data_IF_436740365919
#
_entry.id   IF_436740365919
#
_cell.length_a   1.000
_cell.length_b   1.000
_cell.length_c   1.000
_cell.angle_alpha   90.00
_cell.angle_beta   90.00
_cell.angle_gamma   90.00
#
_symmetry.space_group_name_H-M   'P 1'
#
loop_
_entity.id
_entity.type
_entity.pdbx_description
1 polymer ?
#
# COMPACT_ATOMS: atom_id res chain seq x y z
N UNK A 1 19.42 -58.01 64.63
CA UNK A 1 19.62 -58.37 63.82
C UNK A 1 19.02 -57.97 62.08
N UNK A 2 19.39 -56.25 61.36
CA UNK A 2 18.56 -56.17 60.21
C UNK A 2 19.50 -56.45 59.46
N UNK A 3 19.40 -57.59 58.63
CA UNK A 3 20.17 -57.62 57.38
C UNK A 3 20.11 -56.46 56.16
N UNK A 4 20.78 -55.54 56.26
CA UNK A 4 20.53 -54.75 54.84
C UNK A 4 20.86 -55.27 53.78
N UNK A 5 19.74 -55.26 53.43
CA UNK A 5 19.99 -56.26 51.94
C UNK A 5 20.65 -55.05 50.37
N UNK A 6 22.11 -54.78 50.17
CA UNK A 6 22.18 -53.87 49.12
C UNK A 6 22.23 -54.95 47.73
N UNK A 7 20.84 -54.69 47.48
CA UNK A 7 21.00 -55.16 45.52
C UNK A 7 22.11 -54.83 44.86
N UNK A 8 22.77 -55.18 44.75
CA UNK A 8 24.15 -55.12 43.84
C UNK A 8 23.16 -54.70 42.34
N UNK A 9 23.61 -53.40 41.96
CA UNK A 9 22.97 -53.07 40.75
C UNK A 9 23.85 -53.62 39.77
N UNK A 10 23.05 -54.35 38.58
CA UNK A 10 24.33 -54.96 37.76
C UNK A 10 25.21 -53.75 37.13
N UNK A 11 26.23 -53.59 36.99
CA UNK A 11 27.02 -52.20 36.19
C UNK A 11 26.45 -52.19 34.76
N UNK A 12 26.29 -53.82 34.20
CA UNK A 12 26.31 -53.64 32.90
C UNK A 12 24.85 -52.62 32.42
N UNK A 13 23.59 -53.13 33.05
CA UNK A 13 22.57 -52.06 33.09
C UNK A 13 22.58 -50.80 33.34
N UNK A 14 22.90 -50.24 34.55
CA UNK A 14 23.60 -48.61 34.43
C UNK A 14 24.65 -48.53 33.17
N UNK A 15 25.42 -48.86 32.90
CA UNK A 15 26.47 -48.20 31.51
C UNK A 15 25.06 -48.22 29.90
N UNK A 16 24.00 -49.43 30.18
CA UNK A 16 23.05 -49.49 29.24
C UNK A 16 22.18 -47.91 29.38
N UNK A 17 21.67 -47.70 30.20
CA UNK A 17 20.45 -46.90 30.81
C UNK A 17 21.57 -45.75 30.39
N UNK A 18 22.79 -45.34 31.01
CA UNK A 18 23.21 -44.12 30.64
C UNK A 18 23.64 -43.98 29.56
N UNK A 19 23.79 -45.20 28.82
CA UNK A 19 24.34 -44.52 26.96
C UNK A 19 22.67 -44.32 26.19
N UNK A 20 21.96 -45.08 27.01
CA UNK A 20 20.28 -44.56 26.52
C UNK A 20 19.72 -42.81 26.37
N UNK A 21 20.72 -42.37 27.88
CA UNK A 21 19.70 -41.51 28.72
C UNK A 21 21.14 -39.63 27.42
N UNK A 22 22.48 -40.75 27.36
CA UNK A 22 23.42 -40.26 26.64
C UNK A 22 22.42 -39.83 24.93
N UNK A 23 22.28 -40.65 24.75
CA UNK A 23 21.93 -40.36 23.52
C UNK A 23 20.65 -39.88 23.01
N UNK A 24 19.67 -39.58 24.13
CA UNK A 24 18.35 -38.75 24.18
C UNK A 24 18.78 -37.24 24.20
N UNK A 25 19.72 -36.99 25.06
CA UNK A 25 20.78 -35.76 25.37
C UNK A 25 20.78 -34.95 24.25
N UNK A 26 22.23 -36.26 23.57
CA UNK A 26 22.75 -35.76 22.38
C UNK A 26 21.97 -35.20 20.97
N UNK A 27 20.77 -35.79 21.00
CA UNK A 27 19.37 -35.65 20.01
C UNK A 27 18.94 -34.32 20.49
N UNK A 28 18.57 -34.04 21.93
CA UNK A 28 18.02 -32.83 22.22
C UNK A 28 18.75 -31.67 21.81
N UNK A 29 20.27 -31.99 22.55
CA UNK A 29 20.82 -30.61 21.81
C UNK A 29 21.00 -30.60 20.36
N UNK A 30 21.30 -31.94 19.29
CA UNK A 30 21.29 -31.56 18.14
C UNK A 30 20.49 -30.93 17.52
N UNK A 31 19.01 -30.82 18.41
CA UNK A 31 17.33 -30.36 17.67
C UNK A 31 17.88 -29.11 17.99
N UNK A 32 18.40 -28.80 19.60
CA UNK A 32 18.41 -27.12 19.94
C UNK A 32 19.56 -26.51 19.03
N UNK A 33 21.06 -27.05 18.86
CA UNK A 33 21.34 -26.33 18.25
C UNK A 33 20.94 -26.49 16.31
N UNK A 34 20.26 -26.85 15.50
CA UNK A 34 19.63 -26.71 14.32
C UNK A 34 18.23 -25.74 14.67
N UNK A 35 17.66 -25.72 15.86
CA UNK A 35 16.93 -25.04 15.52
C UNK A 35 17.61 -23.13 16.20
N UNK A 36 18.33 -23.32 16.96
CA UNK A 36 19.77 -22.21 16.69
C UNK A 36 20.00 -21.76 15.83
N UNK A 37 20.60 -22.64 14.94
CA UNK A 37 21.17 -22.48 14.00
C UNK A 37 20.63 -21.51 12.50
N UNK A 38 19.25 -22.40 12.50
CA UNK A 38 18.29 -21.36 11.57
C UNK A 38 17.86 -20.11 12.46
N UNK A 39 17.23 -19.96 13.63
CA UNK A 39 17.09 -18.51 13.96
C UNK A 39 18.80 -17.68 13.68
N UNK A 40 19.59 -17.99 13.67
CA UNK A 40 20.87 -17.34 13.89
C UNK A 40 21.12 -16.75 12.03
N UNK A 41 21.09 -17.48 11.40
CA UNK A 41 20.92 -17.66 10.01
C UNK A 41 19.67 -16.61 9.32
N UNK A 42 18.48 -17.12 9.84
CA UNK A 42 17.09 -16.35 9.49
C UNK A 42 17.31 -14.86 10.29
N UNK A 43 17.95 -14.37 11.27
CA UNK A 43 18.37 -13.32 11.75
C UNK A 43 19.72 -12.38 10.76
N UNK A 44 20.78 -13.16 10.84
CA UNK A 44 21.82 -12.61 9.84
C UNK A 44 21.38 -12.37 8.67
N UNK A 45 20.57 -13.17 7.74
CA UNK A 45 20.25 -12.76 6.04
C UNK A 45 19.16 -11.53 6.73
N UNK A 46 18.29 -11.31 7.53
CA UNK A 46 17.65 -10.07 7.31
C UNK A 46 18.21 -8.98 7.33
N UNK A 47 19.62 -8.64 8.11
CA UNK A 47 20.35 -7.81 8.46
C UNK A 47 21.15 -7.78 7.26
N UNK A 48 22.01 -8.78 6.37
CA UNK A 48 22.40 -8.55 5.54
C UNK A 48 21.56 -8.37 4.20
N UNK A 49 20.39 -8.27 4.34
CA UNK A 49 19.55 -8.03 2.80
C UNK A 49 18.72 -6.61 3.04
N UNK A 50 19.83 -6.19 4.02
CA UNK A 50 19.09 -4.44 3.91
C UNK A 50 19.05 -3.69 3.15
N UNK A 51 17.55 -2.83 2.93
CA UNK A 51 17.51 -1.96 1.55
C UNK A 51 19.06 -0.72 2.05
N UNK A 52 19.70 -0.59 1.31
CA UNK A 52 20.71 0.42 1.07
C UNK A 52 20.29 1.13 -0.52
N UNK A 53 19.94 1.22 -1.03
CA UNK A 53 19.81 1.51 -2.37
C UNK A 53 18.00 1.83 -2.86
N UNK A 54 17.58 2.58 -3.58
CA UNK A 54 16.15 2.72 -3.98
C UNK A 54 16.34 3.36 -5.83
N UNK A 55 15.78 3.11 -6.22
CA UNK A 55 15.89 3.80 -7.10
C UNK A 55 14.07 3.96 -7.84
N UNK A 56 13.34 5.43 -7.59
CA UNK A 56 12.03 5.54 -7.85
C UNK A 56 11.60 5.94 -9.46
N UNK A 57 10.91 5.94 -10.37
CA UNK A 57 9.81 5.74 -11.11
C UNK A 57 8.75 6.62 -11.49
N UNK A 58 8.42 8.14 -12.00
CA UNK A 58 7.10 7.94 -11.82
C UNK A 58 7.20 9.66 -11.74
N UNK A 59 5.96 10.43 -10.72
CA UNK A 59 5.80 11.56 -10.94
C UNK A 59 6.96 12.26 -9.88
N UNK A 60 7.22 13.39 -10.22
CA UNK A 60 8.24 14.06 -9.45
C UNK A 60 7.82 14.29 -8.21
N UNK A 61 6.55 15.04 -7.88
CA UNK A 61 6.30 14.87 -6.57
C UNK A 61 5.69 13.39 -5.89
N UNK A 62 5.58 12.22 -6.19
CA UNK A 62 5.68 11.45 -5.64
C UNK A 62 6.91 10.26 -5.38
N UNK A 63 7.90 10.60 -5.88
CA UNK A 63 9.77 10.43 -5.68
C UNK A 63 9.95 11.36 -4.86
N UNK A 64 9.63 12.63 -4.41
CA UNK A 64 9.67 13.35 -3.36
C UNK A 64 9.33 12.39 -2.18
N UNK A 65 7.75 12.57 -2.15
CA UNK A 65 6.98 11.82 -1.24
C UNK A 65 7.31 10.35 -0.43
N UNK A 66 7.49 9.66 -1.39
CA UNK A 66 8.08 7.76 -1.32
C UNK A 66 9.49 8.23 -0.47
N UNK A 67 10.15 8.98 -1.65
CA UNK A 67 11.93 9.46 -0.87
C UNK A 67 12.54 9.69 0.77
N UNK A 68 10.94 10.43 1.36
CA UNK A 68 11.38 10.68 2.17
C UNK A 68 10.62 9.95 3.20
N UNK A 69 9.73 8.93 3.45
CA UNK A 69 9.38 7.72 3.73
C UNK A 69 10.22 6.92 4.19
N UNK A 70 11.02 6.62 2.87
CA UNK A 70 11.82 5.52 3.14
C UNK A 70 13.17 6.11 3.88
N UNK A 71 13.37 7.69 3.79
CA UNK A 71 14.84 7.67 4.62
C UNK A 71 14.17 8.09 6.16
N UNK A 72 12.99 8.30 6.67
CA UNK A 72 12.19 8.37 7.94
C UNK A 72 12.31 6.75 8.26
N UNK A 73 12.05 5.80 7.60
CA UNK A 73 12.17 4.28 8.32
C UNK A 73 13.75 3.84 9.00
N UNK A 74 13.09 4.10 10.39
CA UNK A 74 14.51 3.55 11.30
C UNK A 74 15.41 1.99 11.10
N UNK A 75 14.08 1.52 10.64
CA UNK A 75 14.62 -0.04 9.74
C UNK A 75 14.65 -0.19 8.20
N UNK A 76 15.41 -0.76 7.75
CA UNK A 76 15.31 -0.86 6.79
C UNK A 76 15.75 -2.38 6.23
N UNK A 77 15.08 -3.02 7.14
CA UNK A 77 15.94 -5.01 6.95
C UNK A 77 15.18 -5.53 6.07
N UNK A 78 15.02 -6.57 6.12
CA UNK A 78 14.54 -7.63 4.84
C UNK A 78 12.97 -7.92 4.91
N UNK A 79 12.48 -7.74 6.59
CA UNK A 79 11.47 -8.05 6.66
C UNK A 79 10.57 -6.86 6.63
N UNK A 80 11.07 -5.87 7.19
CA UNK A 80 10.31 -4.31 7.21
C UNK A 80 10.18 -4.03 5.83
N UNK A 81 10.77 -3.96 4.72
CA UNK A 81 10.71 -3.71 3.76
C UNK A 81 10.31 -4.49 2.21
N UNK A 82 9.25 -5.36 3.08
CA UNK A 82 8.59 -6.47 2.53
C UNK A 82 7.68 -5.45 0.83
N UNK A 83 7.68 -5.49 -0.03
CA UNK A 83 6.97 -4.70 -1.14
C UNK A 83 5.93 -4.91 -1.07
N UNK A 84 5.14 -5.82 -0.64
CA UNK A 84 3.80 -5.80 -0.15
C UNK A 84 2.63 -4.69 0.60
N UNK A 85 4.03 -4.80 2.25
CA UNK A 85 3.54 -4.16 2.95
C UNK A 85 3.95 -2.74 3.21
N UNK A 86 5.12 -2.36 2.39
CA UNK A 86 5.10 -0.98 1.45
C UNK A 86 4.54 -0.35 0.77
N UNK A 87 3.78 -1.07 -0.20
CA UNK A 87 3.12 -1.03 -1.04
C UNK A 87 1.19 -0.21 -0.73
N UNK A 88 1.01 -1.50 0.40
CA UNK A 88 -0.46 -0.91 1.27
C UNK A 88 -0.16 0.07 1.83
N UNK A 89 0.91 0.24 2.83
CA UNK A 89 1.09 1.70 3.59
C UNK A 89 1.13 2.50 2.14
N UNK A 90 1.93 2.51 1.71
CA UNK A 90 2.04 4.18 0.82
C UNK A 90 0.85 4.18 -0.02
N UNK A 91 -0.32 3.29 -0.37
CA UNK A 91 -1.74 3.38 -0.91
C UNK A 91 -2.46 4.08 -0.36
N UNK A 92 -1.93 3.95 1.11
CA UNK A 92 -3.08 5.18 2.23
C UNK A 92 -2.26 5.73 2.60
N UNK A 93 -1.13 6.27 2.53
CA UNK A 93 -0.52 7.70 3.46
C UNK A 93 -0.90 8.47 2.03
N UNK A 94 -0.33 8.19 0.91
CA UNK A 94 -0.04 9.06 -0.18
C UNK A 94 -1.49 9.36 -1.42
N UNK A 95 -2.43 9.69 -1.05
CA UNK A 95 -3.77 9.53 -1.70
C UNK A 95 -3.33 9.88 -2.86
N UNK A 96 -2.22 10.44 -3.80
CA UNK A 96 -2.19 11.12 -5.55
C UNK A 96 -1.76 10.08 -5.76
N UNK A 97 -1.36 8.61 -4.68
CA UNK A 97 -0.88 7.56 -5.78
C UNK A 97 -1.87 6.99 -6.31
N UNK A 98 -2.14 6.66 -7.70
CA UNK A 98 -2.81 5.54 -8.16
C UNK A 98 -2.33 3.95 -8.14
N UNK A 99 -1.20 4.04 -8.33
CA UNK A 99 -0.64 2.54 -8.43
C UNK A 99 0.69 2.57 -7.58
N UNK A 100 1.54 1.58 -6.90
CA UNK A 100 2.59 1.27 -6.94
C UNK A 100 3.25 -0.07 -6.52
N UNK A 101 3.96 0.10 -7.97
CA UNK A 101 4.73 -1.27 -8.15
C UNK A 101 5.94 -1.48 -7.50
N UNK A 102 6.78 -2.40 -6.58
CA UNK A 102 7.67 -2.60 -5.75
C UNK A 102 8.13 -3.72 -5.90
N UNK A 103 9.41 -3.65 -6.79
CA UNK A 103 10.58 -4.96 -6.90
C UNK A 103 11.65 -4.94 -5.97
N UNK A 104 12.19 -5.51 -5.48
CA UNK A 104 13.75 -5.89 -4.48
C UNK A 104 14.61 -6.51 -6.24
N UNK A 105 15.59 -5.73 -5.82
CA UNK A 105 16.62 -5.90 -6.75
C UNK A 105 17.85 -6.49 -5.63
N UNK A 106 17.80 -7.67 -5.99
CA UNK A 106 19.00 -8.14 -4.30
C UNK A 106 20.71 -7.56 -4.80
N UNK A 107 21.37 -7.68 -3.47
CA UNK A 107 20.81 -7.74 -2.76
C UNK A 107 20.34 -6.81 -1.79
N UNK A 108 20.53 -5.70 -2.08
CA UNK A 108 20.18 -4.69 -1.03
C UNK A 108 19.40 -3.29 -1.46
N UNK A 109 18.86 -3.51 -3.04
CA UNK A 109 18.39 -2.23 -3.90
C UNK A 109 16.53 -2.66 -3.80
N UNK A 110 15.68 -1.36 -4.17
CA UNK A 110 14.60 -1.68 -4.31
C UNK A 110 14.22 -0.45 -5.48
N UNK A 111 13.51 -1.32 -6.42
CA UNK A 111 12.54 -0.50 -7.60
C UNK A 111 11.81 -0.44 -7.53
N UNK A 112 11.23 0.78 -7.61
CA UNK A 112 9.95 1.47 -7.36
C UNK A 112 9.42 1.90 -8.43
N UNK A 113 8.43 1.61 -8.72
CA UNK A 113 7.73 2.67 -9.94
C UNK A 113 6.00 2.84 -9.34
N UNK A 114 5.78 4.30 -8.99
CA UNK A 114 4.70 4.87 -8.62
C UNK A 114 3.86 5.61 -9.37
N UNK A 115 2.63 5.43 -10.34
CA UNK A 115 1.93 6.09 -10.63
C UNK A 115 1.04 6.67 -10.17
N UNK A 116 0.67 8.31 -10.49
CA UNK A 116 0.12 9.59 -9.54
C UNK A 116 -1.56 9.25 -9.97
N UNK A 117 -2.29 9.31 -9.30
CA UNK A 117 -3.88 9.86 -9.96
C UNK A 117 -3.53 10.55 -11.08
N UNK A 118 -4.54 10.90 -11.82
CA UNK A 118 -5.00 12.05 -12.94
C UNK A 118 -5.94 12.56 -12.42
N UNK A 119 -6.09 13.83 -12.34
CA UNK A 119 -7.41 14.38 -11.34
C UNK A 119 -8.25 14.83 -12.55
N UNK A 120 -9.45 14.69 -12.76
CA UNK A 120 -10.57 15.20 -13.43
C UNK A 120 -11.64 16.05 -13.61
N UNK A 121 -11.74 16.18 -12.03
CA UNK A 121 -13.08 16.99 -12.05
C UNK A 121 -12.49 17.58 -10.00
N UNK A 122 -13.38 18.50 -9.63
CA UNK A 122 -13.16 18.62 -8.46
C UNK A 122 -14.86 18.00 -8.02
N UNK A 123 -14.91 18.14 -7.34
CA UNK A 123 -16.25 17.40 -6.51
C UNK A 123 -16.69 18.30 -5.27
N UNK A 124 -17.94 18.63 -5.16
CA UNK A 124 -18.37 19.45 -3.64
C UNK A 124 -19.07 18.01 -3.21
N UNK A 125 -18.94 18.31 -1.65
CA UNK A 125 -19.77 16.92 -1.23
C UNK A 125 -20.30 17.77 -0.28
N UNK A 126 -21.36 16.70 0.57
CA UNK A 126 -22.51 17.82 0.94
C UNK A 126 -22.27 18.81 2.52
N UNK A 127 -20.92 18.18 2.62
CA UNK A 127 -20.37 19.47 3.52
C UNK A 127 -19.68 20.66 2.85
N UNK A 128 -19.94 20.81 1.69
CA UNK A 128 -19.37 21.72 1.05
C UNK A 128 -18.05 21.66 0.52
N UNK A 129 -17.30 20.73 1.37
CA UNK A 129 -15.79 20.64 0.81
C UNK A 129 -14.84 20.46 -0.55
N UNK A 130 -14.28 20.92 -0.91
CA UNK A 130 -13.92 20.79 -2.33
C UNK A 130 -13.07 19.16 -2.21
N UNK A 131 -13.01 18.21 -3.22
CA UNK A 131 -12.31 17.14 -3.34
C UNK A 131 -11.65 16.60 -4.91
N UNK A 132 -10.41 16.25 -4.63
CA UNK A 132 -10.41 15.98 -6.29
C UNK A 132 -10.75 14.55 -6.69
N UNK A 133 -11.23 14.80 -7.91
CA UNK A 133 -11.98 13.33 -8.45
C UNK A 133 -11.02 12.83 -9.37
N UNK A 134 -10.60 11.90 -9.50
CA UNK A 134 -9.98 11.10 -10.49
C UNK A 134 -10.77 10.85 -11.94
N UNK A 135 -9.90 10.13 -12.67
CA UNK A 135 -10.55 9.77 -14.10
C UNK A 135 -10.62 8.17 -13.78
N UNK A 136 -10.92 7.27 -12.64
CA UNK A 136 -11.12 6.34 -12.87
C UNK A 136 -12.85 6.17 -12.01
N UNK A 137 -13.23 7.64 -11.50
CA UNK A 137 -14.68 7.70 -10.82
C UNK A 137 -14.41 7.54 -9.59
N UNK A 138 -13.36 8.11 -8.34
CA UNK A 138 -12.71 7.87 -7.19
C UNK A 138 -12.95 9.24 -6.95
N UNK A 139 -13.66 9.97 -5.91
CA UNK A 139 -12.78 11.24 -5.14
C UNK A 139 -11.87 10.56 -4.01
N UNK A 140 -11.04 11.36 -4.29
CA UNK A 140 -9.32 10.65 -3.38
C UNK A 140 -8.63 11.66 -2.52
N UNK A 141 -8.90 12.92 -2.23
CA UNK A 141 -8.48 13.78 -1.24
C UNK A 141 -9.18 14.78 -1.23
N UNK A 142 -9.01 15.61 0.20
CA UNK A 142 -9.69 17.28 0.00
C UNK A 142 -8.90 17.76 -0.71
N UNK A 143 -9.13 19.22 -1.55
CA UNK A 143 -8.41 20.01 -1.85
C UNK A 143 -7.74 21.19 -0.79
N UNK A 144 -6.39 20.97 -0.85
CA UNK A 144 -5.51 21.84 0.05
C UNK A 144 -5.86 23.47 -0.43
N UNK A 145 -5.67 24.54 0.95
CA UNK A 145 -5.81 25.19 0.98
C UNK A 145 -4.58 25.73 -0.36
N UNK A 146 -5.03 26.83 -1.28
CA UNK A 146 -4.19 27.26 -2.53
C UNK A 146 -3.84 26.54 -3.49
N UNK A 147 -4.17 25.46 -3.22
CA UNK A 147 -4.62 24.91 -4.51
C UNK A 147 -5.70 25.28 -5.36
N UNK A 148 -5.33 25.36 -6.61
CA UNK A 148 -6.40 26.12 -7.40
C UNK A 148 -6.28 25.39 -9.15
N UNK A 149 -6.86 24.32 -9.29
CA UNK A 149 -6.69 23.48 -10.24
C UNK A 149 -7.83 24.00 -11.42
N UNK A 150 -7.48 24.22 -12.75
CA UNK A 150 -8.02 24.04 -14.31
C UNK A 150 -9.31 23.09 -13.85
N UNK A 151 -10.09 22.50 -12.89
CA UNK A 151 -10.73 21.59 -13.22
C UNK A 151 -12.54 21.54 -13.45
N UNK A 152 -13.14 21.06 -13.70
CA UNK A 152 -14.80 21.33 -13.87
C UNK A 152 -15.31 20.64 -12.71
N UNK A 153 -16.56 21.25 -12.15
CA UNK A 153 -16.90 21.43 -10.26
C UNK A 153 -18.25 20.48 -10.96
N UNK A 154 -17.87 19.01 -10.10
CA UNK A 154 -18.93 18.16 -9.93
C UNK A 154 -20.26 18.58 -8.73
N UNK A 155 -21.37 19.18 -8.79
CA UNK A 155 -22.11 19.15 -7.75
C UNK A 155 -23.47 18.28 -7.66
N UNK A 156 -23.05 17.24 -7.34
CA UNK A 156 -23.74 16.05 -7.75
C UNK A 156 -24.13 15.02 -5.76
N UNK A 157 -24.73 14.61 -5.39
CA UNK A 157 -24.79 13.90 -4.38
C UNK A 157 -23.52 12.63 -4.30
N UNK A 158 -22.66 11.90 -3.59
CA UNK A 158 -22.02 10.49 -3.28
C UNK A 158 -23.16 9.89 -4.57
N UNK A 159 -24.10 9.28 -4.39
CA UNK A 159 -24.68 8.30 -5.17
C UNK A 159 -24.65 8.42 -6.62
N UNK A 160 -24.56 9.67 -6.87
CA UNK A 160 -24.50 10.22 -8.66
C UNK A 160 -23.24 10.32 -8.98
N UNK A 161 -22.38 10.30 -8.45
CA UNK A 161 -20.55 10.41 -8.39
C UNK A 161 -20.87 9.42 -9.81
N UNK A 162 -20.88 7.68 -9.86
CA UNK A 162 -20.80 7.07 -11.11
C UNK A 162 -21.04 7.87 -12.10
N UNK A 163 -22.66 7.89 -11.85
CA UNK A 163 -23.05 8.90 -13.14
C UNK A 163 -22.25 10.24 -14.06
N UNK A 164 -22.36 10.78 -12.96
CA UNK A 164 -21.26 12.19 -13.63
C UNK A 164 -20.20 11.58 -14.14
N UNK A 165 -19.66 10.96 -13.26
CA UNK A 165 -18.45 10.19 -13.76
C UNK A 165 -18.54 9.96 -15.93
N UNK A 166 -19.34 8.98 -15.61
CA UNK A 166 -20.10 8.94 -17.34
C UNK A 166 -20.37 9.57 -18.29
N UNK A 167 -20.99 10.20 -17.77
CA UNK A 167 -20.88 12.07 -18.18
C UNK A 167 -19.84 12.30 -19.07
N UNK A 168 -19.27 12.42 -17.90
CA UNK A 168 -17.59 13.54 -18.04
C UNK A 168 -16.87 12.75 -19.42
N UNK A 169 -17.30 11.58 -19.23
CA UNK A 169 -15.96 10.39 -20.37
C UNK A 169 -16.78 10.61 -21.15
N UNK A 170 -18.25 10.73 -21.38
CA UNK A 170 -18.75 11.11 -22.52
C UNK A 170 -18.27 11.90 -23.63
N UNK A 171 -19.04 13.48 -22.83
CA UNK A 171 -18.19 14.92 -22.92
C UNK A 171 -16.76 14.65 -23.64
N UNK A 172 -15.91 14.06 -22.94
CA UNK A 172 -14.39 14.14 -23.18
C UNK A 172 -14.47 13.12 -24.57
N UNK A 173 -14.97 11.98 -24.80
CA UNK A 173 -15.31 11.43 -26.20
C UNK A 173 -16.01 12.01 -27.55
N UNK A 174 -16.59 12.78 -26.94
CA UNK A 174 -17.57 13.00 -28.33
C UNK A 174 -16.54 14.08 -28.92
N UNK A 175 -15.44 14.80 -28.31
CA UNK A 175 -14.89 16.07 -29.00
C UNK A 175 -15.45 17.08 -29.13
N UNK A 176 -17.00 17.09 -28.57
CA UNK A 176 -18.13 18.29 -28.99
C UNK A 176 -17.68 19.67 -28.28
N UNK A 177 -16.88 19.41 -26.94
CA UNK A 177 -16.78 20.71 -26.54
C UNK A 177 -15.11 20.35 -26.06
N UNK A 178 -14.41 21.79 -26.27
CA UNK A 178 -13.12 21.80 -25.08
C UNK A 178 -13.82 21.50 -23.88
N UNK A 179 -13.03 20.95 -23.21
CA UNK A 179 -13.33 20.17 -21.84
C UNK A 179 -12.97 21.01 -20.60
N UNK A 180 -11.84 22.18 -21.51
CA UNK A 180 -10.74 23.43 -21.38
C UNK A 180 -12.26 24.36 -20.50
N UNK A 181 -13.34 24.56 -21.42
CA UNK A 181 -14.59 25.18 -21.36
C UNK A 181 -15.75 24.74 -20.43
N UNK A 182 -15.61 23.33 -19.85
CA UNK A 182 -16.47 22.75 -18.74
C UNK A 182 -16.00 23.40 -17.91
N UNK A 183 -17.13 24.39 -16.99
CA UNK A 183 -17.03 24.72 -15.09
C UNK A 183 -17.66 23.80 -14.69
N UNK A 184 -19.10 23.69 -14.95
CA UNK A 184 -19.61 22.98 -13.52
C UNK A 184 -20.82 21.82 -14.16
N UNK A 185 -20.85 20.63 -13.56
CA UNK A 185 -21.53 19.74 -13.82
C UNK A 185 -22.92 19.53 -12.30
N UNK A 186 -24.20 19.87 -12.60
CA UNK A 186 -24.67 20.09 -11.46
C UNK A 186 -25.94 18.68 -11.68
N UNK A 187 -26.35 17.87 -10.67
CA UNK A 187 -27.89 17.39 -11.04
C UNK A 187 -28.59 18.02 -10.34
N UNK A 188 -29.68 17.76 -11.46
CA UNK A 188 -31.01 18.60 -10.91
C UNK A 188 -31.88 17.13 -10.68
N UNK A 189 -33.00 17.95 -10.27
CA UNK A 189 -34.11 16.56 -10.05
C UNK A 189 -34.72 15.78 -11.08
N UNK A 190 -34.21 16.27 -12.63
CA UNK A 190 -34.59 15.58 -13.78
C UNK A 190 -33.69 15.69 -14.77
N UNK A 191 -33.14 15.80 -14.49
CA UNK A 191 -31.74 16.60 -15.70
C UNK A 191 -30.27 16.73 -14.85
N UNK A 192 -29.53 16.62 -16.26
CA UNK A 192 -27.67 17.18 -16.08
C UNK A 192 -27.74 18.57 -16.46
N UNK A 193 -27.10 19.58 -15.54
CA UNK A 193 -27.14 20.66 -15.97
C UNK A 193 -25.26 21.61 -16.25
N UNK A 194 -25.37 21.08 -17.14
CA UNK A 194 -24.16 21.55 -17.83
C UNK A 194 -23.24 22.91 -18.07
N UNK A 195 -22.49 23.39 -17.38
CA UNK A 195 -22.32 25.03 -17.41
C UNK A 195 -20.79 24.68 -18.13
N UNK A 196 -20.62 26.15 -19.30
CA UNK A 196 -19.52 26.12 -19.95
C UNK A 196 -19.05 27.55 -19.12
N UNK A 197 -17.49 28.02 -19.49
CA UNK A 197 -17.02 28.96 -18.92
C UNK A 197 -17.52 30.60 -19.64
N UNK A 198 -17.91 29.98 -21.42
CA UNK A 198 -18.55 31.34 -22.21
C UNK A 198 -19.95 31.48 -22.18
N UNK A 199 -20.84 30.92 -20.76
CA UNK A 199 -21.89 31.18 -20.45
C UNK A 199 -23.04 30.34 -20.93
N UNK A 200 -22.94 29.27 -21.45
CA UNK A 200 -23.67 28.34 -22.29
C UNK A 200 -24.23 27.24 -21.31
N UNK A 201 -25.17 27.18 -20.92
CA UNK A 201 -25.71 25.82 -20.63
C UNK A 201 -26.30 24.85 -21.41
N UNK A 202 -26.19 23.63 -20.85
CA UNK A 202 -26.84 22.40 -21.22
C UNK A 202 -27.50 21.81 -20.45
N UNK A 203 -28.56 21.05 -20.70
CA UNK A 203 -29.35 20.49 -19.72
C UNK A 203 -30.09 19.02 -20.87
N UNK A 204 -29.18 17.90 -20.13
CA UNK A 204 -29.61 16.75 -20.60
C UNK A 204 -30.45 15.71 -19.31
N UNK A 205 -31.11 15.06 -20.28
CA UNK A 205 -32.33 14.20 -19.20
C UNK A 205 -31.17 13.10 -18.53
N UNK A 206 -31.67 12.78 -17.32
CA UNK A 206 -31.27 11.22 -16.91
C UNK A 206 -31.43 10.34 -17.77
N UNK A 207 -30.09 9.27 -17.97
CA UNK A 207 -30.12 8.28 -18.98
C UNK A 207 -30.52 7.04 -18.57
#
# INVERSE_FOLDING_TARGET
MSRSNHRRIDPEVVKARRMRTAGRLGKMFALIALIGSTLFAGWWLNGAMSVAKWQIEGDSQLKVAIDEQLQAMDKRDFVSTRPEALGELWMQRLPDMDSVQISRVLPDALHIRAVARVPAALWQDEKSQLQLFDNKGNAYRVLHRGESPDLPLLRVSRAQLPQAHQLLELLRRQDITDIAELSEIRAASRYWQIYFSKGVTWKLPFG
#
